data_IF_533968518486
#
_entry.id   IF_533968518486
#
_cell.length_a   1.000
_cell.length_b   1.000
_cell.length_c   1.000
_cell.angle_alpha   90.00
_cell.angle_beta   90.00
_cell.angle_gamma   90.00
#
_symmetry.space_group_name_H-M   'P 1'
#
loop_
_entity.id
_entity.type
_entity.pdbx_description
1 polymer ?
#
# COMPACT_ATOMS: atom_id res chain seq x y z
N UNK A 1 -29.77 -0.62 4.94
CA UNK A 1 -29.23 1.08 4.65
C UNK A 1 -28.54 1.56 3.84
N UNK A 2 -28.29 2.39 3.04
CA UNK A 2 -27.21 2.76 1.73
C UNK A 2 -26.12 2.57 2.47
N UNK A 3 -24.53 1.93 2.25
CA UNK A 3 -23.77 1.64 2.75
C UNK A 3 -23.27 1.06 3.69
N UNK A 4 -24.37 0.27 4.13
CA UNK A 4 -24.31 -0.69 5.68
C UNK A 4 -23.23 -1.14 5.80
N UNK A 5 -22.37 -2.25 4.81
CA UNK A 5 -21.36 -2.37 5.23
C UNK A 5 -19.59 -1.75 5.46
N UNK A 6 -19.87 -0.65 5.02
CA UNK A 6 -18.83 0.78 5.62
C UNK A 6 -19.25 1.03 7.07
N UNK A 7 -20.53 1.34 7.19
CA UNK A 7 -20.74 1.75 8.74
C UNK A 7 -20.50 0.29 9.44
N UNK A 8 -20.72 -0.41 9.23
CA UNK A 8 -20.44 -1.99 10.00
C UNK A 8 -19.33 -2.23 10.00
N UNK A 9 -17.89 -2.20 9.30
CA UNK A 9 -16.77 -2.02 9.52
C UNK A 9 -16.02 -0.91 10.36
N UNK A 10 -16.61 0.16 10.07
CA UNK A 10 -16.22 1.34 11.19
C UNK A 10 -16.62 1.21 12.25
N UNK A 11 -17.41 0.51 12.65
CA UNK A 11 -17.77 0.00 13.53
C UNK A 11 -17.19 -1.12 14.18
N UNK A 12 -16.89 -2.02 13.33
CA UNK A 12 -15.66 -3.28 14.28
C UNK A 12 -14.33 -2.63 14.35
N UNK A 13 -13.87 -1.84 13.47
CA UNK A 13 -13.02 -0.82 14.35
C UNK A 13 -12.83 -0.47 15.19
N UNK A 14 -13.94 0.86 15.21
CA UNK A 14 -13.69 1.42 17.10
C UNK A 14 -14.14 0.65 18.40
N UNK A 15 -14.63 -0.31 17.84
CA UNK A 15 -15.07 -1.43 19.27
C UNK A 15 -14.35 -2.10 19.60
N UNK A 16 -12.85 -2.61 18.00
CA UNK A 16 -11.42 -3.28 18.60
C UNK A 16 -10.70 -2.26 18.52
N UNK A 17 -10.79 -1.06 18.84
CA UNK A 17 -10.07 -0.03 18.63
C UNK A 17 -8.72 0.09 17.87
N UNK A 18 -9.12 -0.25 16.69
CA UNK A 18 -8.30 -0.13 15.49
C UNK A 18 -8.68 1.22 14.71
N UNK A 19 -7.59 1.94 14.39
CA UNK A 19 -7.57 2.95 13.27
C UNK A 19 -8.44 2.61 12.11
N UNK A 20 -9.13 3.10 11.71
CA UNK A 20 -9.45 2.27 10.31
C UNK A 20 -8.55 2.51 8.75
N UNK A 21 -7.56 3.96 9.19
CA UNK A 21 -6.98 4.04 8.22
C UNK A 21 -5.34 3.42 8.63
N UNK A 22 -5.07 2.23 9.48
CA UNK A 22 -4.06 1.72 9.92
C UNK A 22 -5.02 -0.32 9.67
N UNK A 23 -5.77 -0.68 9.39
CA UNK A 23 -7.01 -1.39 9.23
C UNK A 23 -6.17 -2.58 7.51
N UNK A 24 -5.19 -2.99 8.10
CA UNK A 24 -4.78 -4.00 6.86
C UNK A 24 -5.92 -4.76 6.25
N UNK A 25 -5.86 -4.57 4.97
CA UNK A 25 -6.79 -5.40 4.17
C UNK A 25 -6.99 -6.87 3.98
N UNK A 26 -5.07 -7.31 4.33
CA UNK A 26 -5.05 -8.76 4.99
C UNK A 26 -6.14 -9.49 5.58
N UNK A 27 -6.64 -8.62 6.64
CA UNK A 27 -7.49 -9.26 7.85
C UNK A 27 -8.62 -9.66 6.73
N UNK A 28 -9.18 -9.37 5.52
CA UNK A 28 -9.93 -9.95 5.24
C UNK A 28 -10.09 -11.61 4.51
N UNK A 29 -8.16 -12.14 4.90
CA UNK A 29 -8.18 -13.59 4.81
C UNK A 29 -7.24 -13.97 5.81
N UNK A 30 -7.64 -13.36 7.11
CA UNK A 30 -7.38 -13.92 8.24
C UNK A 30 -7.24 -13.06 9.41
N UNK A 31 -8.22 -13.49 10.60
CA UNK A 31 -8.64 -12.93 11.71
C UNK A 31 -6.95 -13.04 12.61
N UNK A 32 -6.23 -13.52 13.02
CA UNK A 32 -4.98 -13.82 13.64
C UNK A 32 -3.45 -13.04 12.81
N UNK A 33 -3.77 -11.83 12.34
CA UNK A 33 -2.49 -11.30 11.95
C UNK A 33 -2.26 -11.08 12.88
N UNK A 34 -0.48 -11.06 13.03
CA UNK A 34 0.80 -10.65 14.71
C UNK A 34 1.10 -9.39 14.37
N UNK A 35 1.20 -8.90 15.48
CA UNK A 35 2.13 -7.72 15.64
C UNK A 35 3.37 -7.55 14.44
N UNK A 36 3.90 -8.34 13.96
CA UNK A 36 4.80 -8.52 12.83
C UNK A 36 3.98 -8.66 11.91
N UNK A 37 3.65 -7.17 11.44
CA UNK A 37 3.66 -7.01 9.68
C UNK A 37 4.29 -7.38 8.59
N UNK A 38 6.01 -7.38 8.46
CA UNK A 38 6.83 -7.78 7.82
C UNK A 38 6.19 -9.68 7.84
N UNK A 39 6.22 -10.17 8.76
CA UNK A 39 6.30 -11.28 8.72
C UNK A 39 4.20 -11.77 8.04
N UNK A 40 3.15 -10.85 8.71
CA UNK A 40 2.05 -10.94 7.81
C UNK A 40 1.95 -11.18 6.35
N UNK A 41 2.75 -9.70 5.85
CA UNK A 41 3.12 -9.91 4.73
C UNK A 41 3.55 -10.21 4.01
N UNK A 42 4.67 -11.33 4.15
CA UNK A 42 5.36 -12.63 3.66
C UNK A 42 4.46 -13.95 3.26
N UNK A 43 3.75 -14.02 4.73
CA UNK A 43 2.35 -14.96 4.63
C UNK A 43 1.53 -14.71 3.53
N UNK A 44 1.23 -13.37 3.01
CA UNK A 44 0.28 -13.15 2.21
C UNK A 44 0.90 -13.33 1.27
N UNK A 45 2.39 -13.24 0.61
CA UNK A 45 2.98 -13.01 -0.44
C UNK A 45 3.14 -14.90 -0.59
N UNK A 46 3.15 -15.58 0.40
CA UNK A 46 3.59 -17.26 0.31
C UNK A 46 1.54 -17.69 0.37
N UNK A 47 1.01 -16.92 0.21
CA UNK A 47 -0.69 -17.44 -0.08
C UNK A 47 -0.65 -18.44 1.46
N UNK A 48 -0.51 -18.00 2.61
CA UNK A 48 -1.02 -18.64 3.68
C UNK A 48 -2.19 -17.97 4.63
N UNK A 49 -3.06 -17.06 4.07
CA UNK A 49 -3.64 -16.79 4.63
C UNK A 49 -5.11 -16.79 4.10
N UNK A 50 -5.48 -18.04 4.64
CA UNK A 50 -6.75 -18.93 3.97
C UNK A 50 -8.00 -18.51 5.22
N UNK A 51 -8.31 -18.04 5.97
CA UNK A 51 -9.11 -17.81 6.60
C UNK A 51 -9.55 -16.65 6.75
N UNK A 52 -11.03 -16.78 5.86
CA UNK A 52 -11.49 -15.42 5.79
C UNK A 52 -12.49 -14.86 6.51
N UNK A 53 -12.77 -13.72 6.98
CA UNK A 53 -13.54 -13.00 7.55
C UNK A 53 -14.62 -12.55 7.22
N UNK A 54 -15.64 -11.75 7.73
CA UNK A 54 -17.24 -11.50 7.27
C UNK A 54 -16.77 -10.11 6.32
N UNK A 55 -15.35 -9.17 6.59
CA UNK A 55 -15.42 -8.04 5.65
C UNK A 55 -14.85 -8.69 4.24
N UNK A 56 -14.88 -10.20 3.68
CA UNK A 56 -14.34 -10.66 2.73
C UNK A 56 -15.12 -9.87 1.24
N UNK A 57 -14.58 -9.50 0.51
CA UNK A 57 -15.99 -9.09 -0.85
C UNK A 57 -15.70 -9.82 -2.05
N UNK A 58 -14.39 -10.46 -2.16
CA UNK A 58 -14.38 -10.94 -3.89
C UNK A 58 -14.32 -12.46 -3.95
N UNK A 59 -14.37 -12.76 -2.45
CA UNK A 59 -14.52 -14.60 -1.96
C UNK A 59 -13.15 -15.61 -2.65
N UNK A 60 -11.82 -14.58 -3.09
CA UNK A 60 -10.63 -15.18 -3.47
C UNK A 60 -10.26 -14.98 -2.05
N UNK A 61 -8.70 -16.15 -2.16
CA UNK A 61 -8.13 -16.59 -0.88
C UNK A 61 -6.94 -17.11 -1.11
N UNK A 62 -5.99 -17.47 -0.96
CA UNK A 62 -4.81 -17.45 -0.74
C UNK A 62 -4.00 -17.17 -1.85
N UNK A 63 -3.88 -17.62 -2.97
CA UNK A 63 -2.77 -17.46 -4.51
C UNK A 63 -3.69 -16.18 -5.22
N UNK A 64 -4.79 -16.07 -5.06
CA UNK A 64 -5.80 -15.55 -5.75
C UNK A 64 -6.59 -14.56 -4.78
N UNK A 65 -5.82 -13.97 -3.43
CA UNK A 65 -6.28 -13.00 -2.57
C UNK A 65 -5.62 -12.23 -3.44
N UNK A 66 -6.93 -10.24 -3.30
CA UNK A 66 -6.25 -9.24 -3.29
C UNK A 66 -6.79 -7.91 -3.22
N UNK A 67 -5.86 -8.00 -1.75
CA UNK A 67 -6.61 -7.23 -0.69
C UNK A 67 -6.84 -5.81 -1.46
N UNK A 68 -6.43 -5.09 -2.34
CA UNK A 68 -6.82 -3.81 -2.59
C UNK A 68 -8.40 -3.88 -3.41
N UNK A 69 -9.06 -5.07 -3.79
CA UNK A 69 -10.18 -4.85 -4.12
C UNK A 69 -11.13 -5.58 -3.28
N UNK A 70 -10.50 -5.69 -2.14
CA UNK A 70 -11.40 -5.94 -0.63
C UNK A 70 -12.02 -4.38 -0.27
N UNK A 71 -11.48 -3.47 -0.88
CA UNK A 71 -11.79 -2.12 -0.31
C UNK A 71 -12.66 -1.69 -1.14
N UNK A 72 -13.62 -2.39 -2.16
CA UNK A 72 -14.84 -2.00 -2.82
C UNK A 72 -15.88 -0.93 -2.42
N UNK A 73 -16.44 -1.28 -1.20
CA UNK A 73 -17.27 -0.81 -0.20
C UNK A 73 -17.02 0.55 -0.11
N UNK A 74 -15.77 1.10 0.37
CA UNK A 74 -14.88 2.08 0.14
C UNK A 74 -15.01 2.97 -1.18
N UNK A 75 -14.55 2.62 -2.23
CA UNK A 75 -14.53 2.91 -3.50
C UNK A 75 -15.88 3.48 -3.96
N UNK A 76 -16.69 2.50 -3.71
CA UNK A 76 -18.31 2.93 -4.29
C UNK A 76 -18.94 4.06 -3.60
N UNK A 77 -18.83 3.76 -2.29
CA UNK A 77 -18.84 5.01 -1.19
C UNK A 77 -18.17 6.85 -1.36
N UNK A 78 -17.15 6.09 -1.98
CA UNK A 78 -16.03 7.51 -2.81
C UNK A 78 -16.55 7.83 -4.19
N UNK A 79 -17.71 7.20 -4.78
CA UNK A 79 -17.72 7.22 -5.77
C UNK A 79 -16.70 6.95 -7.09
N UNK A 80 -15.64 6.25 -6.23
CA UNK A 80 -14.70 5.93 -7.67
C UNK A 80 -14.77 4.03 -7.99
N UNK A 81 -15.56 3.34 -7.87
CA UNK A 81 -15.93 2.30 -8.46
C UNK A 81 -17.37 1.86 -8.52
N UNK A 82 -18.39 2.31 -9.74
CA UNK A 82 -20.00 1.67 -9.16
C UNK A 82 -19.86 0.23 -9.33
N UNK A 83 -19.11 -0.59 -10.02
CA UNK A 83 -19.25 -1.81 -9.53
C UNK A 83 -17.72 -2.88 -9.31
N UNK A 84 -18.03 -4.08 -8.79
CA UNK A 84 -16.78 -5.01 -8.76
C UNK A 84 -16.24 -5.10 -10.79
N UNK A 85 -17.31 -5.46 -11.21
CA UNK A 85 -16.84 -5.52 -13.10
C UNK A 85 -16.32 -4.72 -13.81
N UNK A 86 -16.34 -3.30 -12.92
CA UNK A 86 -15.46 -2.09 -13.46
C UNK A 86 -14.37 -2.47 -13.92
N UNK A 87 -14.18 -1.63 -15.57
CA UNK A 87 -12.39 -1.35 -15.58
C UNK A 87 -11.76 -0.93 -14.68
N UNK A 88 -12.33 0.04 -13.82
CA UNK A 88 -11.27 0.62 -12.51
C UNK A 88 -11.60 -0.34 -11.71
N UNK A 89 -10.75 -0.16 -11.07
CA UNK A 89 -10.86 -1.07 -9.99
C UNK A 89 -9.34 -0.64 -8.77
N UNK A 90 -9.77 -1.37 -7.24
CA UNK A 90 -8.61 -1.18 -6.76
C UNK A 90 -7.74 -1.91 -7.06
N UNK A 91 -6.49 -0.88 -6.88
CA UNK A 91 -4.76 -1.04 -6.94
C UNK A 91 -4.05 -0.47 -6.08
N UNK A 92 -2.88 -1.22 -5.74
CA UNK A 92 -1.57 -0.74 -4.25
C UNK A 92 -0.82 0.27 -5.22
N UNK A 93 -0.51 1.54 -4.88
CA UNK A 93 0.07 2.64 -5.20
C UNK A 93 1.23 2.25 -5.17
N UNK A 94 2.08 2.08 -4.03
CA UNK A 94 3.05 2.01 -3.36
C UNK A 94 3.37 -0.02 -3.03
N UNK A 95 4.65 -0.66 -3.67
CA UNK A 95 4.56 -2.02 -3.59
C UNK A 95 5.92 -2.03 -2.79
N UNK A 96 5.43 -2.82 -1.46
CA UNK A 96 6.66 -3.07 -0.09
C UNK A 96 7.46 -4.35 -1.03
N UNK A 97 7.11 -5.07 -1.33
CA UNK A 97 7.55 -6.46 -1.98
C UNK A 97 9.03 -5.51 -3.00
N UNK A 98 8.92 -4.61 -3.65
CA UNK A 98 10.01 -4.09 -4.86
C UNK A 98 10.74 -3.69 -3.34
N UNK A 99 10.82 -2.53 -2.74
CA UNK A 99 11.48 -1.78 -2.03
C UNK A 99 11.96 -3.08 -0.93
N UNK A 100 11.21 -4.03 -0.84
CA UNK A 100 12.13 -4.81 0.41
C UNK A 100 12.71 -5.97 -0.43
N UNK A 101 12.57 -6.22 -1.74
CA UNK A 101 13.74 -7.10 -2.30
C UNK A 101 14.56 -6.52 -2.50
N UNK A 102 15.15 -5.35 -3.26
CA UNK A 102 16.06 -4.11 -3.45
C UNK A 102 16.34 -4.10 -2.35
N UNK A 103 16.37 -3.96 -1.08
CA UNK A 103 16.80 -3.73 0.38
C UNK A 103 17.48 -4.89 0.52
N UNK A 104 16.98 -6.55 0.44
CA UNK A 104 17.81 -7.65 0.43
C UNK A 104 19.00 -8.22 -0.36
N UNK A 105 18.74 -7.41 -1.70
CA UNK A 105 19.87 -7.52 -3.00
C UNK A 105 21.06 -6.10 -2.34
N UNK A 106 20.35 -5.48 -1.94
CA UNK A 106 21.65 -4.22 -1.72
C UNK A 106 22.48 -4.47 -0.42
N UNK A 107 22.01 -5.73 0.49
CA UNK A 107 22.64 -5.86 1.35
C UNK A 107 23.72 -6.11 1.30
N UNK A 108 24.72 -6.07 2.24
CA UNK A 108 26.38 -6.50 1.82
C UNK A 108 26.37 -8.26 2.52
N UNK A 109 26.15 -8.07 2.95
CA UNK A 109 25.95 -9.72 3.77
C UNK A 109 24.23 -11.02 2.77
N UNK A 110 23.53 -10.48 1.35
CA UNK A 110 22.94 -11.22 0.82
C UNK A 110 23.19 -12.26 0.41
N UNK A 111 24.76 -12.29 -0.36
CA UNK A 111 25.07 -13.83 -0.88
C UNK A 111 25.04 -14.91 -0.16
N UNK A 112 25.66 -14.15 1.31
CA UNK A 112 25.88 -15.01 2.39
C UNK A 112 24.60 -15.67 3.27
N UNK A 113 24.06 -14.32 3.04
CA UNK A 113 22.11 -15.06 4.24
C UNK A 113 21.70 -16.24 2.86
N UNK A 114 21.65 -15.05 1.57
CA UNK A 114 20.61 -16.13 0.80
C UNK A 114 21.09 -18.03 0.52
N UNK A 115 22.62 -18.03 1.13
CA UNK A 115 22.71 -19.64 0.44
C UNK A 115 22.59 -20.00 2.33
N UNK A 116 22.84 -19.67 3.68
CA UNK A 116 23.00 -20.21 5.03
C UNK A 116 21.16 -20.12 5.30
N UNK A 117 20.26 -19.24 4.67
CA UNK A 117 18.58 -19.18 4.97
C UNK A 117 18.09 -20.22 3.65
N UNK A 118 18.82 -20.67 2.82
CA UNK A 118 18.66 -21.73 1.49
C UNK A 118 17.57 -20.71 1.23
N UNK A 119 17.23 -19.24 0.54
CA UNK A 119 15.95 -18.99 -0.28
C UNK A 119 15.84 -19.46 -1.80
N UNK A 120 16.42 -20.44 -2.16
CA UNK A 120 16.29 -20.69 -3.27
C UNK A 120 15.94 -22.39 -3.53
N UNK A 121 16.09 -22.84 -2.15
CA UNK A 121 15.20 -24.03 -1.74
C UNK A 121 13.60 -24.52 -1.86
N UNK A 122 13.74 -25.47 -3.04
CA UNK A 122 12.21 -26.18 -3.31
C UNK A 122 11.86 -27.42 -2.60
N UNK A 123 11.09 -27.92 -1.57
CA UNK A 123 10.56 -28.75 -1.37
C UNK A 123 9.49 -29.38 -1.95
N UNK A 124 9.57 -30.45 -2.71
CA UNK A 124 8.47 -31.23 -3.44
C UNK A 124 7.91 -32.52 -2.38
N UNK A 125 6.95 -31.89 -2.55
CA UNK A 125 5.63 -33.14 -1.60
C UNK A 125 4.91 -33.13 -2.51
N UNK A 126 4.85 -34.84 -2.62
CA UNK A 126 4.00 -35.27 -4.05
C UNK A 126 4.89 -35.17 -5.74
N UNK A 127 4.04 -34.42 -5.75
CA UNK A 127 4.39 -33.79 -7.24
C UNK A 127 4.22 -32.15 -7.70
N UNK A 128 3.94 -31.61 -6.01
CA UNK A 128 4.08 -30.03 -6.18
C UNK A 128 5.49 -29.52 -5.59
N UNK A 129 5.99 -28.41 -6.28
CA UNK A 129 7.01 -27.73 -6.25
C UNK A 129 6.54 -26.97 -4.85
N UNK A 130 7.02 -26.54 -3.61
CA UNK A 130 6.98 -25.42 -2.82
C UNK A 130 8.17 -25.29 -2.56
N UNK A 131 8.44 -23.48 -3.47
CA UNK A 131 9.71 -22.69 -2.92
C UNK A 131 9.56 -22.27 -1.06
N UNK A 132 10.38 -22.18 -0.51
CA UNK A 132 10.34 -22.33 0.11
C UNK A 132 11.31 -20.61 0.36
N UNK A 133 11.23 -19.66 -0.19
CA UNK A 133 11.96 -18.33 -0.42
C UNK A 133 10.90 -17.37 0.73
N UNK A 134 9.84 -17.22 1.08
CA UNK A 134 9.16 -16.55 2.14
C UNK A 134 9.18 -17.01 3.58
N UNK A 135 9.08 -18.40 3.41
CA UNK A 135 8.81 -19.29 4.56
C UNK A 135 9.99 -18.97 5.84
N UNK A 136 11.36 -19.21 5.00
CA UNK A 136 12.58 -19.06 5.25
C UNK A 136 12.94 -17.67 5.39
N UNK A 137 12.48 -16.78 5.26
CA UNK A 137 12.46 -15.08 5.51
C UNK A 137 11.46 -14.81 6.89
N UNK A 138 10.37 -15.32 6.99
CA UNK A 138 9.62 -15.17 7.80
C UNK A 138 9.99 -16.01 8.98
N UNK A 139 10.15 -16.91 8.91
CA UNK A 139 10.98 -18.32 9.72
C UNK A 139 12.34 -17.43 10.75
N UNK A 140 11.94 -17.30 12.34
CA UNK A 140 12.67 -16.51 13.38
C UNK A 140 12.96 -15.47 12.70
N UNK A 141 12.34 -14.39 11.95
CA UNK A 141 12.07 -13.05 11.29
C UNK A 141 13.72 -13.17 10.84
N UNK A 142 14.43 -14.04 10.20
CA UNK A 142 15.27 -14.07 9.13
C UNK A 142 15.43 -12.53 8.21
N UNK A 143 14.22 -11.91 8.08
CA UNK A 143 14.55 -10.78 7.14
C UNK A 143 15.27 -9.77 7.81
N UNK A 144 15.45 -9.65 9.48
CA UNK A 144 16.54 -8.67 10.09
C UNK A 144 17.46 -9.45 10.11
N UNK A 145 17.84 -10.35 9.49
CA UNK A 145 19.73 -10.25 8.91
C UNK A 145 20.48 -9.47 8.00
N UNK A 146 19.59 -8.68 7.47
CA UNK A 146 19.69 -8.37 6.23
C UNK A 146 20.22 -7.26 6.19
N UNK A 147 21.45 -5.74 6.51
CA UNK A 147 21.61 -5.15 7.11
C UNK A 147 20.90 -3.78 6.53
N UNK A 148 20.60 -3.71 5.70
CA UNK A 148 19.93 -2.16 5.22
C UNK A 148 18.46 -2.40 5.65
N UNK A 149 18.02 -3.96 5.82
CA UNK A 149 16.41 -3.83 6.59
C UNK A 149 16.84 -3.80 7.97
N UNK A 150 18.05 -4.51 8.30
CA UNK A 150 17.81 -4.48 10.45
C UNK A 150 18.12 -2.49 10.26
N UNK A 151 18.43 -1.50 9.58
CA UNK A 151 19.21 -0.62 9.90
C UNK A 151 18.03 0.21 9.22
N UNK A 152 16.70 -0.37 8.92
CA UNK A 152 15.80 0.37 8.79
C UNK A 152 14.39 -0.18 9.00
N UNK A 153 14.81 -1.02 10.33
CA UNK A 153 13.89 -1.95 10.70
C UNK A 153 12.53 -1.32 11.33
N UNK A 154 11.99 -0.34 11.97
CA UNK A 154 10.96 0.38 12.16
C UNK A 154 10.10 1.11 11.00
N UNK A 155 10.75 1.54 10.02
CA UNK A 155 10.36 1.94 8.66
C UNK A 155 9.59 1.14 7.92
N UNK A 156 10.32 -0.51 7.57
CA UNK A 156 9.86 -1.23 7.16
C UNK A 156 8.65 -1.50 7.50
N UNK A 157 8.34 -1.86 8.66
CA UNK A 157 7.62 -2.66 9.60
C UNK A 157 6.51 -2.02 8.89
N UNK A 158 6.38 -0.19 9.32
CA UNK A 158 5.56 0.84 9.32
C UNK A 158 5.12 0.52 7.76
N UNK A 159 5.91 0.42 6.79
CA UNK A 159 5.76 0.32 5.60
C UNK A 159 4.79 -1.03 5.03
N UNK A 160 5.06 -2.36 5.87
CA UNK A 160 4.47 -3.32 5.87
C UNK A 160 2.85 -3.52 6.37
N UNK A 161 2.99 -2.93 7.41
CA UNK A 161 1.73 -2.33 7.74
C UNK A 161 0.63 -1.63 7.34
N UNK A 162 1.22 -0.50 6.75
CA UNK A 162 0.31 0.42 5.62
C UNK A 162 0.46 0.07 4.36
N UNK A 163 1.01 -0.89 3.75
CA UNK A 163 1.04 -1.91 2.07
C UNK A 163 -0.07 -1.77 1.70
N UNK A 164 -1.26 -2.59 2.65
CA UNK A 164 -2.42 -3.02 2.06
C UNK A 164 -3.52 -2.32 2.88
N UNK A 165 -3.73 -0.76 3.29
CA UNK A 165 -4.24 0.23 3.81
C UNK A 165 -5.02 0.98 2.90
N UNK A 166 -6.12 1.63 3.04
CA UNK A 166 -6.84 2.30 2.54
C UNK A 166 -6.04 3.74 1.40
N UNK A 167 -4.99 4.03 2.58
CA UNK A 167 -4.06 5.10 2.21
C UNK A 167 -3.60 4.72 0.99
N UNK A 168 -2.79 3.62 0.83
CA UNK A 168 -2.02 2.99 -0.44
C UNK A 168 -2.92 2.30 -1.67
N UNK A 169 -4.23 2.38 -1.52
CA UNK A 169 -4.81 2.48 -2.50
C UNK A 169 -5.75 3.22 -3.12
N UNK A 170 -5.27 3.05 -4.73
CA UNK A 170 -6.33 3.77 -5.50
C UNK A 170 -7.59 3.07 -6.65
N UNK A 171 -8.04 3.54 -7.38
CA UNK A 171 -8.54 2.93 -8.67
C UNK A 171 -7.57 2.93 -9.57
N UNK A 172 -7.34 2.40 -10.90
CA UNK A 172 -7.21 2.63 -12.14
C UNK A 172 -7.52 1.56 -13.05
N UNK A 173 -7.86 2.17 -14.36
CA UNK A 173 -8.30 0.94 -15.50
C UNK A 173 -6.89 -0.21 -15.08
N UNK A 174 -7.05 -1.11 -15.17
CA UNK A 174 -6.39 -2.50 -14.82
C UNK A 174 -5.49 -2.55 -15.86
N UNK A 175 -5.19 -1.94 -16.88
CA UNK A 175 -4.13 -2.44 -18.15
C UNK A 175 -3.09 -1.26 -17.56
N UNK A 176 -3.64 -0.30 -17.38
CA UNK A 176 -2.43 1.03 -16.22
C UNK A 176 -1.46 0.28 -15.35
N UNK A 177 -2.55 -0.73 -14.57
CA UNK A 177 -1.72 -1.44 -13.28
C UNK A 177 -0.58 -2.16 -13.95
N UNK A 178 -0.23 -2.92 -14.90
CA UNK A 178 -0.17 -3.63 -15.55
C UNK A 178 1.39 -3.03 -16.54
N UNK A 179 0.93 -1.80 -17.20
CA UNK A 179 1.99 -0.97 -17.46
C UNK A 179 2.79 -0.37 -16.90
N UNK A 180 2.43 0.05 -15.75
CA UNK A 180 3.36 1.20 -14.81
C UNK A 180 4.70 0.44 -14.09
N UNK A 181 4.59 -1.03 -14.24
CA UNK A 181 5.60 -1.34 -13.45
C UNK A 181 7.02 -1.78 -14.06
N UNK A 182 6.89 -1.43 -15.89
CA UNK A 182 8.26 -1.29 -16.33
C UNK A 182 8.77 0.10 -15.95
N UNK A 183 8.22 0.83 -16.02
CA UNK A 183 8.61 2.60 -16.19
C UNK A 183 8.89 3.06 -14.78
N UNK A 184 8.30 2.85 -13.72
CA UNK A 184 7.89 2.94 -12.43
C UNK A 184 8.61 2.62 -11.19
N UNK A 185 8.81 0.97 -11.29
CA UNK A 185 8.88 -0.19 -10.73
C UNK A 185 7.74 -0.17 -9.53
N UNK A 186 6.63 0.21 -9.56
CA UNK A 186 6.00 0.43 -8.54
C UNK A 186 5.95 2.06 -7.58
N UNK A 187 7.26 2.91 -8.25
CA UNK A 187 6.80 3.46 -7.46
C UNK A 187 6.12 4.87 -8.20
N UNK A 188 5.53 5.30 -6.78
CA UNK A 188 3.78 6.13 -7.37
C UNK A 188 4.48 7.29 -7.90
N UNK A 189 5.52 8.08 -7.30
CA UNK A 189 5.72 9.37 -7.71
C UNK A 189 6.39 9.45 -8.97
N UNK A 190 7.23 8.69 -9.71
CA UNK A 190 6.98 8.00 -11.40
C UNK A 190 6.16 7.96 -11.96
N UNK A 191 5.03 6.94 -11.40
CA UNK A 191 3.43 7.07 -12.24
C UNK A 191 2.43 8.49 -12.17
N UNK A 192 2.85 8.87 -11.13
CA UNK A 192 2.23 10.44 -11.44
C UNK A 192 3.46 11.63 -12.06
N UNK A 193 4.23 11.44 -12.14
CA UNK A 193 5.41 12.41 -12.98
C UNK A 193 4.53 11.80 -14.14
N UNK A 194 4.68 10.06 -14.95
CA UNK A 194 4.35 10.03 -16.12
C UNK A 194 2.54 10.60 -15.90
N UNK A 195 1.48 10.52 -15.64
CA UNK A 195 0.53 11.25 -15.60
C UNK A 195 0.68 12.62 -15.61
N UNK A 196 1.56 13.53 -14.79
CA UNK A 196 1.60 15.15 -14.72
C UNK A 196 2.01 15.34 -16.48
N UNK A 197 3.11 14.93 -16.81
CA UNK A 197 3.22 14.82 -18.38
C UNK A 197 2.20 14.55 -19.43
N UNK A 198 1.14 13.94 -19.09
CA UNK A 198 0.61 13.26 -19.93
C UNK A 198 -0.54 14.48 -20.40
N UNK A 199 -1.26 14.82 -19.05
CA UNK A 199 -2.17 15.72 -18.70
C UNK A 199 -1.78 17.27 -19.26
N UNK A 200 -0.64 17.34 -19.02
CA UNK A 200 0.06 18.75 -19.28
C UNK A 200 0.22 18.65 -20.90
N UNK A 201 0.54 17.69 -21.84
CA UNK A 201 0.43 17.16 -23.04
C UNK A 201 -0.47 17.94 -24.19
N UNK A 202 -1.96 17.64 -23.71
CA UNK A 202 -3.43 17.68 -24.12
C UNK A 202 -4.23 18.61 -23.36
N UNK A 203 -3.61 19.27 -22.41
CA UNK A 203 -5.03 20.23 -21.52
C UNK A 203 -4.32 21.45 -21.72
N UNK A 204 -4.69 22.04 -22.44
CA UNK A 204 -4.40 23.45 -21.83
C UNK A 204 -4.64 24.27 -20.49
N UNK A 205 -5.37 23.64 -19.62
CA UNK A 205 -5.41 24.38 -18.16
C UNK A 205 -5.24 23.25 -17.56
N UNK A 206 -4.52 23.53 -15.99
CA UNK A 206 -4.23 22.22 -15.01
C UNK A 206 -5.54 21.78 -14.51
N UNK A 207 -6.69 22.08 -14.63
CA UNK A 207 -7.97 21.89 -13.77
C UNK A 207 -8.30 20.40 -13.95
N UNK A 208 -8.13 19.50 -15.18
CA UNK A 208 -8.39 18.06 -14.72
C UNK A 208 -7.27 17.58 -14.17
N UNK A 209 -5.75 17.77 -14.29
CA UNK A 209 -4.93 17.41 -13.51
C UNK A 209 -5.64 17.72 -11.96
N UNK A 210 -5.67 18.58 -11.32
CA UNK A 210 -5.78 19.06 -10.30
C UNK A 210 -7.10 18.72 -9.65
N UNK A 211 -8.01 18.19 -10.44
CA UNK A 211 -9.35 17.30 -10.10
C UNK A 211 -8.57 16.17 -9.80
N UNK A 212 -8.31 15.28 -10.51
CA UNK A 212 -7.28 14.19 -10.57
C UNK A 212 -7.16 14.03 -9.27
N UNK A 213 -6.08 14.30 -8.64
CA UNK A 213 -5.95 15.14 -7.57
C UNK A 213 -6.71 15.09 -6.15
N UNK A 214 -7.20 15.66 -6.34
CA UNK A 214 -8.24 16.03 -5.44
C UNK A 214 -9.40 14.58 -5.29
N UNK A 215 -9.72 14.40 -6.61
CA UNK A 215 -10.72 13.20 -6.08
C UNK A 215 -10.30 11.87 -5.47
N UNK A 216 -9.04 11.66 -5.39
CA UNK A 216 -8.27 10.57 -5.19
C UNK A 216 -7.32 11.08 -3.92
N UNK A 217 -7.72 12.29 -3.75
CA UNK A 217 -6.99 12.23 -2.47
C UNK A 217 -5.49 12.00 -2.35
N UNK A 218 -4.63 12.85 -3.40
CA UNK A 218 -3.31 12.29 -3.93
C UNK A 218 -2.26 13.75 -3.16
N UNK A 219 -2.81 14.79 -2.78
CA UNK A 219 -2.08 15.63 -2.17
C UNK A 219 -0.76 15.53 -1.77
N UNK A 220 -0.79 14.23 -0.66
CA UNK A 220 0.92 13.78 0.04
C UNK A 220 1.51 14.00 -0.84
N UNK A 221 1.41 13.17 -1.96
CA UNK A 221 2.60 13.38 -3.33
C UNK A 221 2.66 13.93 -4.78
N UNK A 222 1.73 15.43 -4.36
CA UNK A 222 2.26 16.87 -4.95
C UNK A 222 2.59 17.78 -4.51
N UNK A 223 3.26 18.49 -4.93
CA UNK A 223 3.74 19.69 -3.85
C UNK A 223 2.73 21.36 -4.00
N UNK A 224 2.30 22.11 -3.35
CA UNK A 224 1.72 23.10 -3.17
C UNK A 224 1.26 24.04 -4.64
N UNK A 225 1.74 23.42 -5.86
CA UNK A 225 1.93 24.09 -6.96
C UNK A 225 1.08 22.67 -7.66
N UNK A 226 0.94 21.65 -7.14
CA UNK A 226 0.25 20.26 -7.61
C UNK A 226 1.28 19.70 -8.48
N UNK A 227 2.49 19.93 -8.53
CA UNK A 227 3.72 19.13 -9.26
C UNK A 227 3.84 17.87 -8.36
N UNK A 228 4.19 16.51 -9.09
CA UNK A 228 4.41 15.62 -8.49
C UNK A 228 6.02 15.52 -7.66
N UNK A 229 6.54 15.24 -6.45
CA UNK A 229 7.28 15.33 -5.70
C UNK A 229 7.47 13.64 -5.47
N UNK A 230 9.32 14.15 -5.79
CA UNK A 230 9.55 12.59 -6.61
C UNK A 230 10.47 12.33 -4.78
N UNK A 231 10.25 11.11 -4.64
CA UNK A 231 11.00 10.33 -3.11
C UNK A 231 12.10 10.47 -2.65
N UNK A 232 13.24 10.84 -3.77
CA UNK A 232 14.27 10.57 -3.52
C UNK A 232 15.64 11.66 -4.52
N UNK A 233 16.54 12.05 -4.41
CA UNK A 233 17.23 12.88 -5.52
C UNK A 233 17.78 11.73 -6.60
N UNK A 234 17.28 12.48 -7.82
CA UNK A 234 18.37 11.62 -9.12
C UNK A 234 17.23 10.58 -9.16
N UNK A 235 16.49 10.23 -8.61
CA UNK A 235 14.94 9.13 -8.84
C UNK A 235 14.22 10.19 -10.22
N UNK A 236 14.39 8.86 -11.25
CA UNK A 236 13.43 9.27 -12.81
C UNK A 236 13.47 7.77 -13.13
N UNK A 237 12.46 7.70 -14.63
CA UNK A 237 12.28 7.07 -15.36
C UNK A 237 13.95 6.94 -16.22
N UNK A 238 15.17 7.27 -15.83
CA UNK A 238 16.36 6.49 -16.51
C UNK A 238 17.24 5.90 -14.95
N UNK A 239 16.52 6.28 -12.92
CA UNK A 239 17.32 5.97 -12.19
C UNK A 239 16.17 5.70 -11.51
N UNK A 240 15.36 4.44 -11.97
CA UNK A 240 13.98 3.94 -11.51
C UNK A 240 14.09 3.15 -9.99
N UNK A 241 15.35 2.81 -9.33
CA UNK A 241 15.45 2.15 -8.60
C UNK A 241 16.42 2.69 -7.68
N UNK A 242 16.37 1.86 -6.04
CA UNK A 242 17.05 2.49 -4.90
C UNK A 242 18.82 1.72 -5.00
N UNK A 243 19.43 2.72 -5.22
CA UNK A 243 20.82 2.15 -5.60
C UNK A 243 21.47 2.39 -3.98
N UNK A 244 21.02 3.45 -3.28
CA UNK A 244 21.98 3.91 -2.10
C UNK A 244 21.38 3.58 -0.53
N UNK A 245 21.79 2.86 0.49
CA UNK A 245 21.63 2.89 1.97
C UNK A 245 20.92 4.06 2.20
N UNK A 246 21.32 5.22 1.90
CA UNK A 246 20.60 6.26 2.50
C UNK A 246 19.27 6.31 1.76
N UNK A 247 19.07 6.47 0.29
CA UNK A 247 17.84 6.57 -0.26
C UNK A 247 16.73 5.81 0.33
N UNK A 248 17.07 4.58 0.76
CA UNK A 248 15.95 3.99 1.52
C UNK A 248 15.38 4.90 2.52
N UNK A 249 16.02 5.17 3.60
CA UNK A 249 15.42 5.60 4.51
C UNK A 249 14.83 7.19 4.28
N UNK A 250 15.23 7.72 3.14
CA UNK A 250 14.57 9.01 2.55
C UNK A 250 13.05 8.37 1.96
N UNK A 251 12.94 7.37 0.84
CA UNK A 251 12.07 6.99 0.50
C UNK A 251 10.82 6.24 1.59
N UNK A 252 11.75 5.10 2.41
CA UNK A 252 10.34 4.84 3.72
C UNK A 252 9.96 5.84 4.78
N UNK A 253 11.02 6.83 4.90
CA UNK A 253 10.01 7.75 5.77
C UNK A 253 9.25 8.84 5.37
N UNK A 254 9.07 8.97 3.25
CA UNK A 254 8.29 10.00 2.98
C UNK A 254 7.17 8.95 2.22
N UNK A 255 7.10 7.52 2.00
CA UNK A 255 6.07 7.08 1.92
C UNK A 255 5.34 6.52 2.91
N UNK A 256 5.97 6.49 3.95
CA UNK A 256 4.70 6.05 5.03
C UNK A 256 4.21 7.18 5.39
N UNK A 257 4.89 8.19 5.68
CA UNK A 257 4.35 9.79 6.09
C UNK A 257 2.59 9.77 4.98
N UNK A 258 3.26 9.98 3.58
CA UNK A 258 2.46 9.99 2.39
C UNK A 258 0.99 9.25 2.72
N UNK A 259 0.93 7.88 2.96
CA UNK A 259 0.40 6.83 2.89
C UNK A 259 -0.45 7.17 4.46
N UNK A 260 0.04 7.52 4.97
CA UNK A 260 -0.79 7.74 6.84
C UNK A 260 -1.76 9.03 6.53
N UNK A 261 -1.21 9.66 6.04
CA UNK A 261 -1.61 11.55 5.89
C UNK A 261 -3.20 10.91 5.19
N UNK A 262 -3.06 10.44 3.96
CA UNK A 262 -3.81 10.02 2.83
C UNK A 262 -5.25 9.10 3.71
N UNK A 263 -4.36 8.17 4.29
CA UNK A 263 -5.35 7.29 4.45
C UNK A 263 -6.20 8.01 5.99
N UNK A 264 -5.90 8.80 6.60
CA UNK A 264 -6.64 9.40 7.69
C UNK A 264 -7.95 10.59 7.07
N UNK A 265 -7.20 11.16 6.13
CA UNK A 265 -8.40 12.10 5.30
C UNK A 265 -9.11 10.95 4.54
N UNK A 266 -9.14 9.87 3.75
CA UNK A 266 -9.54 9.37 3.36
C UNK A 266 -10.64 8.69 4.48
N UNK A 267 -10.36 7.93 5.71
CA UNK A 267 -11.56 7.84 6.52
C UNK A 267 -12.40 8.60 6.78
N UNK A 268 -11.67 9.77 6.94
CA UNK A 268 -12.61 11.52 7.23
C UNK A 268 -13.78 11.97 6.65
N UNK A 269 -13.15 11.43 5.29
CA UNK A 269 -14.22 11.80 4.54
C UNK A 269 -15.39 11.12 4.42
N UNK A 270 -15.11 9.67 4.84
CA UNK A 270 -16.00 8.88 4.36
C UNK A 270 -16.70 9.01 6.32
N UNK A 271 -16.39 9.20 6.98
CA UNK A 271 -17.11 9.38 8.02
C UNK A 271 -17.96 10.24 8.02
N UNK A 272 -17.42 11.96 7.57
CA UNK A 272 -18.22 13.14 7.24
C UNK A 272 -19.62 12.60 6.28
N UNK A 273 -19.23 12.05 5.23
CA UNK A 273 -20.51 11.37 4.25
C UNK A 273 -21.66 10.86 5.16
N UNK A 274 -20.82 9.84 5.81
CA UNK A 274 -22.23 9.11 6.29
C UNK A 274 -22.57 9.29 7.98
N UNK A 275 -21.86 10.23 8.18
CA UNK A 275 -22.11 11.12 9.41
C UNK A 275 -22.05 10.33 10.40
N UNK A 276 -21.37 9.80 10.13
CA UNK A 276 -20.58 8.92 10.96
C UNK A 276 -19.55 9.22 11.97
N UNK A 277 -19.74 9.67 13.07
CA UNK A 277 -18.81 11.28 13.76
C UNK A 277 -18.47 10.81 15.15
N UNK A 278 -19.13 10.24 15.71
CA UNK A 278 -19.16 9.56 17.60
C UNK A 278 -18.15 8.69 17.83
N UNK A 279 -17.24 7.84 16.61
CA UNK A 279 -15.88 6.78 17.17
C UNK A 279 -15.01 7.56 17.52
N UNK A 280 -14.40 6.34 18.50
CA UNK A 280 -13.49 7.09 18.99
C UNK A 280 -12.17 7.70 17.97
N UNK A 281 -11.86 6.89 17.39
CA UNK A 281 -11.14 6.92 16.00
C UNK A 281 -11.21 8.74 15.56
N UNK A 282 -11.88 8.76 15.44
CA UNK A 282 -12.62 10.28 14.82
C UNK A 282 -11.78 11.55 15.46
N UNK A 283 -11.93 11.48 16.52
CA UNK A 283 -11.40 12.56 17.60
C UNK A 283 -10.15 12.55 16.94
N UNK A 284 -9.09 11.93 16.47
CA UNK A 284 -7.88 12.44 16.24
C UNK A 284 -7.78 12.87 14.96
N UNK A 285 -8.86 12.33 13.65
CA UNK A 285 -8.97 13.25 12.50
C UNK A 285 -10.03 14.24 12.36
N UNK A 286 -10.72 14.40 13.13
CA UNK A 286 -11.98 15.47 13.53
C UNK A 286 -11.43 16.96 12.53
N UNK A 287 -10.57 17.32 13.20
CA UNK A 287 -9.47 18.47 12.97
C UNK A 287 -8.87 18.81 11.42
N UNK A 288 -8.89 17.34 10.75
CA UNK A 288 -8.24 17.14 9.48
C UNK A 288 -8.85 18.27 8.45
N UNK A 289 -9.68 19.42 8.55
CA UNK A 289 -9.97 20.13 7.38
C UNK A 289 -9.44 20.14 5.98
N UNK A 290 -8.33 20.22 5.89
CA UNK A 290 -7.19 19.55 4.45
C UNK A 290 -6.05 18.86 4.64
N UNK A 291 -5.88 18.19 3.41
CA UNK A 291 -4.96 17.37 3.56
C UNK A 291 -3.86 17.66 3.19
N UNK A 292 -2.50 17.35 3.29
CA UNK A 292 -1.51 18.03 3.63
C UNK A 292 -1.10 17.59 1.91
N UNK A 293 0.04 18.66 1.49
CA UNK A 293 0.69 18.98 0.26
C UNK A 293 1.85 18.21 0.68
N UNK A 294 2.80 17.34 -0.24
CA UNK A 294 4.17 16.59 -0.30
C UNK A 294 5.10 17.60 0.53
N UNK A 295 5.47 19.29 0.81
CA UNK A 295 5.87 20.04 0.98
C UNK A 295 5.18 20.34 2.53
N UNK A 296 4.65 19.99 2.95
CA UNK A 296 3.90 20.32 4.35
C UNK A 296 4.54 19.37 5.64
N UNK A 297 5.27 18.21 4.77
CA UNK A 297 5.91 17.36 5.92
C UNK A 297 6.91 17.58 6.69
#
# INVERSE_FOLDING_TARGET
MEHQEVIDWLKYCDENNIKPWEWDFKNCYSDTLTPDSITNFLKYKNAELTNPTTFRVTKLIGKYADSDKEAFYLYKLLGWQESQDSIIRGETINSYLTTFKKAMELSYNYNFLYNELKLDEIKTIGKKDFPQYYINLYKNKNYEKFDIIAKNADNFKKFAELTHTIGNFIVLPHWMNTGRYNFSKDYWDLTLLSLYEWFNAFLTEDESWKKFIKNYYLQPYVNSNYQPEIFWENHSFRNKELEGTEEFSIFLKKVNERIEERGKFIIKQICDKLDQKDFNFYKEIKNMETIRFSNEF
#
